data_IF_179681578425
#
_entry.id   IF_179681578425
#
_cell.length_a   1.000
_cell.length_b   1.000
_cell.length_c   1.000
_cell.angle_alpha   90.00
_cell.angle_beta   90.00
_cell.angle_gamma   90.00
#
_symmetry.space_group_name_H-M   'P 1'
#
loop_
_entity.id
_entity.type
_entity.pdbx_description
1 polymer ?
#
# COMPACT_ATOMS: atom_id res chain seq x y z
N UNK A 1 22.51 -3.61 -1.92
CA UNK A 1 21.12 -3.81 -2.55
C UNK A 1 21.03 -5.20 -2.08
N UNK A 2 19.28 -5.04 -1.57
CA UNK A 2 18.52 -6.45 -1.62
C UNK A 2 18.71 -7.18 -2.83
N UNK A 3 18.57 -8.23 -2.97
CA UNK A 3 18.55 -9.26 -4.05
C UNK A 3 16.94 -9.50 -4.63
N UNK A 4 15.64 -9.20 -3.48
CA UNK A 4 14.34 -9.02 -3.77
C UNK A 4 13.88 -7.99 -3.21
N UNK A 5 13.16 -7.17 -4.10
CA UNK A 5 12.14 -5.89 -3.16
C UNK A 5 10.55 -6.40 -3.28
N UNK A 6 10.07 -5.96 -2.23
CA UNK A 6 8.81 -6.14 -2.02
C UNK A 6 7.85 -5.02 -2.03
N UNK A 7 6.63 -4.85 -2.85
CA UNK A 7 5.72 -3.59 -3.06
C UNK A 7 4.54 -4.29 -2.81
N UNK A 8 4.12 -3.33 -2.12
CA UNK A 8 2.60 -3.81 -1.53
C UNK A 8 1.99 -2.51 -2.33
N UNK A 9 0.63 -2.82 -2.61
CA UNK A 9 -0.34 -2.29 -2.98
C UNK A 9 -1.31 -1.91 -1.40
N UNK A 10 -1.19 -0.08 -1.45
CA UNK A 10 -2.21 0.20 -0.21
C UNK A 10 -3.74 0.87 -0.91
N UNK A 11 -4.30 -0.03 -2.26
CA UNK A 11 -5.32 0.45 -2.83
C UNK A 11 -6.03 -1.26 -3.53
N UNK A 12 -7.03 -1.44 -2.66
CA UNK A 12 -7.61 -2.79 -2.92
C UNK A 12 -8.75 -2.74 -1.87
N UNK A 13 -10.03 -2.14 -2.11
CA UNK A 13 -10.84 -2.13 -1.42
C UNK A 13 -10.40 -2.77 -0.20
N UNK A 14 -10.39 -1.98 0.95
CA UNK A 14 -10.02 -2.76 2.38
C UNK A 14 -11.70 -2.26 3.28
N UNK A 15 -12.74 -1.79 2.36
CA UNK A 15 -13.92 -1.74 2.90
C UNK A 15 -13.82 -0.39 3.91
N UNK A 16 -14.48 -0.16 5.30
CA UNK A 16 -14.19 0.87 6.15
C UNK A 16 -12.93 0.87 7.02
N UNK A 17 -11.86 -0.17 6.73
CA UNK A 17 -10.96 -0.40 7.34
C UNK A 17 -9.59 0.54 6.61
N UNK A 18 -9.71 1.62 7.58
CA UNK A 18 -9.06 3.36 7.48
C UNK A 18 -7.45 3.10 8.23
N UNK A 19 -7.64 2.00 8.68
CA UNK A 19 -5.72 1.65 9.02
C UNK A 19 -5.71 0.43 8.19
N UNK A 20 -5.97 -0.27 7.57
CA UNK A 20 -5.58 -1.38 6.67
C UNK A 20 -4.18 -0.92 6.11
N UNK A 21 -3.95 0.59 5.49
CA UNK A 21 -2.67 0.69 4.89
C UNK A 21 -1.04 1.01 5.98
N UNK A 22 -1.47 0.94 7.29
CA UNK A 22 -0.82 1.19 8.58
C UNK A 22 -0.61 -0.14 9.01
N UNK A 23 -1.43 -1.23 9.04
CA UNK A 23 -1.52 -2.76 8.90
C UNK A 23 -0.72 -3.38 8.45
N UNK A 24 -0.82 -3.02 7.07
CA UNK A 24 0.24 -4.01 5.84
C UNK A 24 1.83 -3.13 6.55
N UNK A 25 2.06 -2.03 6.84
CA UNK A 25 3.89 -1.03 6.95
C UNK A 25 4.59 -1.84 8.19
N UNK A 26 3.10 -2.00 9.05
CA UNK A 26 4.33 -2.45 10.42
C UNK A 26 3.94 -3.72 10.54
N UNK A 27 3.11 -4.57 10.38
CA UNK A 27 2.97 -6.53 10.00
C UNK A 27 3.42 -6.75 8.76
N UNK A 28 3.72 -6.17 7.72
CA UNK A 28 4.03 -6.86 6.21
C UNK A 28 5.48 -6.87 5.93
N UNK A 29 5.86 -7.98 5.59
CA UNK A 29 7.17 -7.76 5.16
C UNK A 29 7.41 -6.85 3.96
N UNK A 30 7.18 -5.80 3.67
CA UNK A 30 6.97 -5.16 2.08
C UNK A 30 7.98 -3.73 2.71
N UNK A 31 9.11 -3.68 1.08
CA UNK A 31 9.94 -2.83 1.35
C UNK A 31 9.20 -1.28 1.09
N UNK A 32 8.31 -0.94 0.31
CA UNK A 32 7.63 -0.09 -0.01
C UNK A 32 6.08 -0.15 -0.52
N UNK A 33 4.81 0.92 0.23
CA UNK A 33 3.74 0.99 -0.15
C UNK A 33 3.60 2.21 -1.44
N UNK A 34 2.79 1.17 -2.04
CA UNK A 34 2.32 2.18 -3.15
C UNK A 34 1.18 2.47 -3.12
N UNK A 35 0.63 3.84 -3.02
CA UNK A 35 -1.20 4.32 -3.30
C UNK A 35 -0.96 4.96 -4.79
N UNK A 36 -2.12 4.51 -5.44
CA UNK A 36 -2.75 5.19 -6.69
C UNK A 36 -3.58 6.27 -6.62
N UNK A 37 -3.84 7.02 -6.83
CA UNK A 37 -4.76 8.20 -6.71
C UNK A 37 -5.08 8.66 -7.93
N UNK A 38 -6.40 8.17 -8.29
CA UNK A 38 -7.02 8.46 -9.59
C UNK A 38 -7.10 10.47 -9.70
N UNK A 39 -6.86 10.66 -9.81
CA UNK A 39 -6.65 12.37 -10.44
C UNK A 39 -8.13 12.62 -11.61
N UNK A 40 -8.70 13.03 -10.68
CA UNK A 40 -9.99 13.60 -11.66
C UNK A 40 -9.29 14.95 -11.97
N UNK A 41 -9.53 15.30 -13.37
CA UNK A 41 -9.42 16.90 -13.79
C UNK A 41 -10.50 17.02 -14.70
N UNK A 42 -10.76 18.08 -13.70
CA UNK A 42 -11.93 18.90 -14.14
C UNK A 42 -11.58 19.91 -15.21
#
# INVERSE_FOLDING_TARGET
>A
MKDTIRIASGQGFWGDMLDAPVQQVEGGQIDYLMLDYLAEVT
#
